data_IF_725342985224
#
_entry.id   IF_725342985224
#
_cell.length_a   1.000
_cell.length_b   1.000
_cell.length_c   1.000
_cell.angle_alpha   90.00
_cell.angle_beta   90.00
_cell.angle_gamma   90.00
#
_symmetry.space_group_name_H-M   'P 1'
#
loop_
_entity.id
_entity.type
_entity.pdbx_description
1 polymer ?
#
# COMPACT_ATOMS: atom_id res chain seq x y z
N UNK A 1 18.63 -16.96 -16.48
CA UNK A 1 16.99 -16.73 -15.84
C UNK A 1 17.22 -15.38 -16.19
N UNK A 2 16.15 -14.77 -17.24
CA UNK A 2 16.33 -13.17 -17.20
C UNK A 2 15.12 -12.63 -16.08
N UNK A 3 15.86 -11.83 -14.99
CA UNK A 3 15.43 -11.49 -14.11
C UNK A 3 13.84 -10.74 -14.40
N UNK A 4 12.91 -11.39 -13.73
CA UNK A 4 11.43 -10.73 -13.79
C UNK A 4 11.94 -9.56 -13.13
N UNK A 5 10.82 -8.41 -14.11
CA UNK A 5 11.25 -6.82 -13.22
C UNK A 5 9.95 -6.94 -12.20
N UNK A 6 10.09 -6.71 -10.92
CA UNK A 6 9.24 -6.21 -10.09
C UNK A 6 7.84 -5.93 -9.84
N UNK A 7 7.36 -5.71 -9.41
CA UNK A 7 5.74 -4.65 -9.27
C UNK A 7 6.22 -3.52 -8.46
N UNK A 8 7.24 -3.62 -7.93
CA UNK A 8 8.01 -2.43 -7.44
C UNK A 8 8.87 -1.23 -8.86
N UNK A 9 9.56 -2.11 -9.14
CA UNK A 9 10.34 -1.81 -10.30
C UNK A 9 9.07 -0.77 -11.50
N UNK A 10 8.19 -1.66 -11.69
CA UNK A 10 7.42 -0.94 -12.64
C UNK A 10 6.43 0.40 -12.11
N UNK A 11 6.53 0.20 -10.62
CA UNK A 11 5.50 1.12 -9.69
C UNK A 11 6.44 2.63 -10.29
N UNK A 12 7.42 2.38 -9.34
CA UNK A 12 9.07 3.45 -9.97
C UNK A 12 8.72 4.27 -11.02
N UNK A 13 9.35 2.97 -12.10
CA UNK A 13 9.58 3.56 -13.60
C UNK A 13 8.02 4.28 -13.86
N UNK A 14 6.79 3.93 -13.47
CA UNK A 14 5.34 4.74 -14.19
C UNK A 14 5.24 6.02 -12.68
N UNK A 15 5.85 6.23 -11.84
CA UNK A 15 5.62 6.97 -11.40
C UNK A 15 6.49 8.38 -12.12
N UNK A 16 8.28 7.84 -12.30
CA UNK A 16 8.76 8.69 -12.87
C UNK A 16 8.49 9.37 -14.24
N UNK A 17 8.33 8.41 -14.86
CA UNK A 17 7.22 8.92 -16.06
C UNK A 17 5.72 10.27 -15.86
N UNK A 18 5.06 9.56 -14.93
CA UNK A 18 3.97 10.70 -14.75
C UNK A 18 4.41 12.02 -14.23
N UNK A 19 5.74 11.53 -13.06
CA UNK A 19 6.32 13.15 -12.35
C UNK A 19 7.02 13.82 -13.73
N UNK A 20 7.71 13.24 -14.70
CA UNK A 20 8.27 14.01 -15.78
C UNK A 20 6.87 14.41 -16.99
N UNK A 21 5.40 14.36 -16.26
CA UNK A 21 4.67 14.62 -17.09
C UNK A 21 4.49 13.99 -18.72
N UNK A 22 5.51 13.02 -19.26
CA UNK A 22 5.09 12.31 -19.93
C UNK A 22 3.66 11.14 -19.81
N UNK A 23 2.79 11.64 -20.18
CA UNK A 23 1.73 11.05 -19.88
C UNK A 23 1.22 9.46 -20.63
N UNK A 24 1.48 9.83 -22.31
CA UNK A 24 1.40 8.51 -23.01
C UNK A 24 1.85 7.61 -22.48
N UNK A 25 3.54 7.32 -21.74
CA UNK A 25 4.52 6.61 -22.01
C UNK A 25 4.29 5.79 -20.37
N UNK A 26 3.88 7.36 -19.10
CA UNK A 26 2.99 6.58 -18.04
C UNK A 26 2.12 5.68 -17.96
N UNK A 27 1.16 6.34 -18.90
CA UNK A 27 -0.12 5.52 -19.65
C UNK A 27 0.05 3.60 -19.76
N UNK A 28 1.04 3.68 -21.19
CA UNK A 28 1.65 2.23 -21.46
C UNK A 28 2.31 1.66 -20.29
N UNK A 29 3.43 1.97 -19.68
CA UNK A 29 3.93 1.56 -18.42
C UNK A 29 2.87 1.15 -17.49
N UNK A 30 1.70 1.93 -17.01
CA UNK A 30 0.90 1.25 -16.24
C UNK A 30 -0.19 0.41 -16.81
N UNK A 31 -0.58 0.12 -18.04
CA UNK A 31 -0.99 -0.78 -18.67
C UNK A 31 -0.45 -2.00 -18.74
N UNK A 32 0.90 -2.12 -19.05
CA UNK A 32 1.27 -3.23 -19.34
C UNK A 32 1.77 -3.58 -17.91
N UNK A 33 2.10 -2.80 -16.56
CA UNK A 33 1.90 -3.30 -15.02
C UNK A 33 0.32 -4.44 -15.06
N UNK A 34 -0.24 -3.48 -15.35
CA UNK A 34 -2.19 -4.67 -15.20
C UNK A 34 -1.94 -5.08 -16.20
N UNK A 35 -1.04 -5.69 -17.22
CA UNK A 35 -1.14 -7.12 -17.63
C UNK A 35 -0.26 -8.11 -17.05
N UNK A 36 0.89 -7.64 -16.49
CA UNK A 36 1.79 -8.26 -15.99
C UNK A 36 1.54 -9.29 -14.47
N UNK A 37 0.50 -8.20 -13.45
CA UNK A 37 0.24 -8.14 -12.03
C UNK A 37 -1.28 -7.50 -12.15
N UNK A 38 -2.17 -8.80 -12.64
CA UNK A 38 -3.34 -8.79 -12.44
C UNK A 38 -4.18 -9.15 -11.54
N UNK A 39 -3.15 -9.22 -10.02
CA UNK A 39 -3.71 -9.04 -9.37
C UNK A 39 -3.46 -7.73 -8.27
N UNK A 40 -3.01 -7.07 -9.32
CA UNK A 40 -2.70 -5.39 -8.50
C UNK A 40 -3.89 -4.47 -9.66
N UNK A 41 -4.80 -4.89 -9.45
CA UNK A 41 -5.90 -4.41 -10.82
C UNK A 41 -6.37 -2.61 -9.89
N UNK A 42 -6.69 -3.36 -8.40
CA UNK A 42 -6.66 -1.95 -8.07
C UNK A 42 -6.26 -0.27 -8.13
N UNK A 43 -4.60 -1.06 -7.99
CA UNK A 43 -3.71 0.28 -8.42
C UNK A 43 -3.84 0.79 -9.42
N UNK A 44 -3.39 -0.38 -10.09
CA UNK A 44 -3.15 -0.15 -11.70
C UNK A 44 -4.69 0.85 -12.38
N UNK A 45 -5.72 0.34 -12.08
CA UNK A 45 -6.86 0.67 -12.51
C UNK A 45 -7.27 1.98 -12.05
N UNK A 46 -7.18 2.48 -11.08
CA UNK A 46 -6.46 4.59 -10.39
C UNK A 46 -5.40 5.09 -10.84
N UNK A 47 -4.17 4.42 -11.59
CA UNK A 47 -3.30 5.38 -12.59
C UNK A 47 -3.45 5.18 -13.47
N UNK A 48 -4.56 4.26 -14.04
CA UNK A 48 -4.82 4.07 -15.96
C UNK A 48 -5.97 6.05 -15.66
N UNK A 49 -6.49 5.56 -14.75
CA UNK A 49 -8.13 6.37 -14.81
C UNK A 49 -7.36 7.94 -14.43
N UNK A 50 -6.67 8.18 -13.47
CA UNK A 50 -5.70 9.65 -13.56
C UNK A 50 -5.13 9.86 -14.59
N UNK A 51 -4.34 9.16 -15.40
CA UNK A 51 -3.61 9.41 -16.33
C UNK A 51 -4.33 10.05 -17.68
N UNK A 52 -5.62 9.15 -17.41
CA UNK A 52 -6.37 9.45 -18.99
C UNK A 52 -7.03 10.45 -18.69
N UNK A 53 -7.05 10.87 -17.48
CA UNK A 53 -8.19 11.85 -17.32
C UNK A 53 -7.49 13.20 -17.18
N UNK A 54 -6.17 13.51 -16.71
CA UNK A 54 -4.88 14.13 -17.23
C UNK A 54 -4.59 14.67 -18.74
N UNK A 55 -4.41 13.47 -19.81
CA UNK A 55 -4.57 13.41 -20.97
C UNK A 55 -6.40 14.15 -21.53
N UNK A 56 -6.65 14.61 -20.71
CA UNK A 56 -8.24 14.69 -21.28
C UNK A 56 -8.99 14.05 -22.13
N UNK A 57 -8.80 12.89 -21.64
CA UNK A 57 -9.65 11.39 -22.03
C UNK A 57 -10.32 11.14 -20.73
N UNK A 58 -11.48 11.59 -20.56
CA UNK A 58 -12.05 11.82 -19.28
C UNK A 58 -13.28 10.49 -19.57
N UNK A 59 -13.56 10.11 -20.52
CA UNK A 59 -14.57 8.75 -20.69
C UNK A 59 -13.87 7.70 -20.55
N UNK A 60 -12.38 7.19 -21.14
CA UNK A 60 -11.79 6.14 -20.93
C UNK A 60 -10.92 6.17 -19.73
N UNK A 61 -10.87 7.47 -19.39
CA UNK A 61 -10.47 7.09 -17.38
C UNK A 61 -11.60 6.79 -16.60
N UNK A 62 -13.18 6.89 -16.70
CA UNK A 62 -14.09 6.52 -16.03
C UNK A 62 -14.34 4.68 -16.28
N UNK A 63 -14.15 4.61 -17.48
CA UNK A 63 -14.29 3.19 -18.27
C UNK A 63 -13.16 2.38 -17.37
N UNK A 64 -11.85 3.30 -16.92
CA UNK A 64 -10.51 2.51 -16.51
C UNK A 64 -11.14 2.00 -15.04
N UNK A 65 -11.58 3.12 -14.47
CA UNK A 65 -12.53 3.09 -13.00
C UNK A 65 -13.64 1.92 -13.05
N UNK A 66 -14.48 2.07 -13.79
CA UNK A 66 -15.80 1.08 -14.06
C UNK A 66 -14.99 -0.65 -14.17
N UNK A 67 -13.94 -0.71 -15.26
CA UNK A 67 -12.83 -2.17 -14.90
C UNK A 67 -12.61 -2.69 -13.96
N UNK A 68 -11.88 -1.49 -13.33
CA UNK A 68 -11.64 -2.25 -11.77
C UNK A 68 -12.34 -2.25 -10.95
N UNK A 69 -13.83 -1.80 -10.55
CA UNK A 69 -14.48 -2.32 -10.18
C UNK A 69 -15.54 -3.47 -10.33
N UNK A 70 -15.46 -3.61 -11.71
CA UNK A 70 -16.02 -4.98 -12.10
C UNK A 70 -14.91 -5.94 -11.68
N UNK A 71 -14.07 -5.61 -11.97
CA UNK A 71 -12.63 -6.83 -11.93
C UNK A 71 -12.53 -7.15 -9.68
N UNK A 72 -13.46 -6.40 -8.93
CA UNK A 72 -13.58 -6.80 -7.49
C UNK A 72 -12.70 -5.28 -7.06
N UNK A 73 -12.55 -4.58 -7.86
CA UNK A 73 -12.09 -3.28 -7.14
C UNK A 73 -12.65 -2.38 -6.17
N UNK A 74 -11.91 -1.75 -5.36
CA UNK A 74 -13.10 -0.46 -4.76
C UNK A 74 -11.75 0.71 -4.52
N UNK A 75 -12.62 1.92 -4.16
CA UNK A 75 -11.29 2.93 -3.75
C UNK A 75 -12.22 3.60 -2.56
N UNK A 76 -11.62 4.32 -1.24
CA UNK A 76 -12.40 5.58 -1.05
C UNK A 76 -12.71 6.56 -1.71
N UNK A 77 -14.03 7.24 -1.24
CA UNK A 77 -14.74 8.00 -1.54
C UNK A 77 -13.90 9.28 -2.17
N UNK A 78 -12.87 9.76 -0.91
CA UNK A 78 -12.02 10.70 -0.71
C UNK A 78 -11.54 10.75 -2.44
N UNK A 79 -10.60 9.27 -2.22
CA UNK A 79 -9.81 9.50 -3.23
C UNK A 79 -10.38 9.67 -4.74
N UNK A 80 -11.23 8.93 -5.10
CA UNK A 80 -11.89 9.58 -6.36
C UNK A 80 -12.51 11.08 -6.63
N UNK A 81 -13.55 11.14 -5.27
CA UNK A 81 -14.00 13.06 -5.49
C UNK A 81 -13.16 13.93 -5.49
N UNK A 82 -11.37 14.10 -4.64
CA UNK A 82 -10.87 14.79 -4.27
C UNK A 82 -9.49 14.84 -5.47
N UNK A 83 -9.25 13.49 -5.57
CA UNK A 83 -8.01 14.05 -6.31
C UNK A 83 -7.72 14.82 -7.08
N UNK A 84 -7.18 15.94 -7.65
CA UNK A 84 -7.11 16.77 -8.81
C UNK A 84 -6.83 15.78 -10.33
N UNK A 85 -5.95 14.93 -10.07
CA UNK A 85 -6.11 14.38 -11.43
C UNK A 85 -7.13 13.86 -12.05
N UNK A 86 -8.29 13.41 -11.21
CA UNK A 86 -9.26 12.80 -11.96
C UNK A 86 -10.63 13.79 -12.01
N UNK A 87 -10.14 15.12 -12.20
CA UNK A 87 -10.67 16.61 -11.80
C UNK A 87 -11.96 16.18 -13.53
N UNK A 88 -11.43 16.45 -14.33
CA UNK A 88 -12.08 16.17 -16.16
C UNK A 88 -12.77 14.96 -16.26
N UNK A 89 -12.20 13.26 -15.61
CA UNK A 89 -13.49 12.44 -15.14
C UNK A 89 -14.39 12.56 -14.70
N UNK A 90 -14.32 13.28 -13.72
CA UNK A 90 -15.82 13.70 -12.78
C UNK A 90 -16.64 14.22 -13.34
N UNK A 91 -16.96 15.48 -14.21
CA UNK A 91 -17.26 15.87 -14.83
C UNK A 91 -18.37 14.87 -15.63
N UNK A 92 -18.12 14.13 -15.76
CA UNK A 92 -19.29 12.73 -16.61
C UNK A 92 -20.01 11.98 -15.48
N UNK A 93 -21.65 11.91 -15.84
CA UNK A 93 -22.19 11.80 -14.96
C UNK A 93 -22.05 10.22 -14.86
N UNK A 94 -21.36 9.27 -15.38
CA UNK A 94 -21.23 8.31 -14.76
C UNK A 94 -20.33 7.83 -13.73
N UNK A 95 -19.76 8.73 -13.70
CA UNK A 95 -18.36 9.03 -12.16
C UNK A 95 -19.56 8.74 -11.04
N UNK A 96 -20.90 9.26 -11.11
CA UNK A 96 -21.93 8.98 -9.69
C UNK A 96 -21.93 7.52 -9.48
N UNK A 97 -22.34 6.68 -10.35
CA UNK A 97 -22.35 5.42 -10.41
C UNK A 97 -21.15 4.96 -9.71
N UNK A 98 -19.81 5.39 -10.15
CA UNK A 98 -18.68 4.27 -9.60
C UNK A 98 -18.91 5.15 -8.18
N UNK A 99 -18.44 6.29 -8.33
CA UNK A 99 -18.64 6.64 -6.45
C UNK A 99 -19.27 6.35 -5.19
N UNK A 100 -20.78 5.71 -6.01
CA UNK A 100 -21.86 4.91 -4.88
C UNK A 100 -21.27 3.31 -5.00
N UNK A 101 -20.96 3.31 -6.06
CA UNK A 101 -20.75 1.09 -5.84
C UNK A 101 -19.31 1.46 -5.34
N UNK A 102 -18.61 2.39 -5.38
CA UNK A 102 -16.98 1.74 -4.43
C UNK A 102 -16.93 2.60 -3.16
N UNK A 103 -18.18 3.19 -2.72
CA UNK A 103 -18.78 3.72 -1.92
C UNK A 103 -19.13 2.74 -0.86
N UNK A 104 -20.11 2.43 -1.27
CA UNK A 104 -20.58 0.88 -0.83
C UNK A 104 -19.82 -0.58 -0.57
N UNK A 105 -18.61 -0.32 -1.16
CA UNK A 105 -17.54 -1.52 -1.08
C UNK A 105 -17.00 -0.74 0.02
N UNK A 106 -16.42 0.43 0.02
CA UNK A 106 -15.14 0.39 1.28
C UNK A 106 -15.66 0.83 3.01
N UNK A 107 -16.95 1.54 2.64
CA UNK A 107 -17.95 1.19 3.75
C UNK A 107 -17.92 -0.17 4.45
N UNK A 108 -18.23 -1.08 3.69
CA UNK A 108 -18.26 -2.82 4.08
C UNK A 108 -16.89 -3.27 4.24
N UNK A 109 -15.81 -2.65 3.80
CA UNK A 109 -14.51 -3.47 4.52
C UNK A 109 -13.65 -2.71 5.61
N UNK A 110 -13.80 -1.31 5.60
CA UNK A 110 -13.76 -0.44 6.53
C UNK A 110 -14.38 -0.75 7.91
N UNK A 111 -15.45 -1.18 7.65
CA UNK A 111 -16.36 -1.76 9.02
C UNK A 111 -15.27 -2.86 9.87
N UNK A 112 -14.81 -3.73 8.88
CA UNK A 112 -14.30 -4.73 9.55
C UNK A 112 -12.57 -4.73 9.52
N UNK A 113 -12.08 -3.49 9.05
CA UNK A 113 -10.61 -3.66 8.84
C UNK A 113 -10.41 -3.38 10.13
N UNK A 114 -8.55 -4.11 10.56
CA UNK A 114 -8.54 -3.75 11.95
C UNK A 114 -7.02 -3.02 11.97
N UNK A 115 -6.17 -2.87 13.00
CA UNK A 115 -5.12 -2.76 12.99
C UNK A 115 -4.34 -4.18 13.20
N UNK A 116 -3.24 -4.10 12.13
CA UNK A 116 -2.53 -5.44 12.29
C UNK A 116 -1.05 -5.31 12.11
N UNK A 117 -0.34 -6.48 12.36
CA UNK A 117 1.10 -6.19 12.88
C UNK A 117 1.76 -7.70 12.33
N UNK A 118 2.33 -7.33 11.24
CA UNK A 118 3.33 -8.46 11.15
C UNK A 118 4.73 -8.32 11.55
N UNK A 119 5.40 -9.48 11.47
CA UNK A 119 6.35 -9.61 12.16
C UNK A 119 7.53 -10.60 11.80
N UNK A 120 8.97 -10.45 11.34
CA UNK A 120 9.80 -11.17 11.06
C UNK A 120 11.11 -11.44 12.05
N UNK A 121 11.70 -12.27 12.68
CA UNK A 121 12.34 -12.12 13.34
C UNK A 121 13.79 -12.19 12.16
N UNK A 122 14.81 -12.33 12.91
CA UNK A 122 16.03 -12.81 12.38
C UNK A 122 16.78 -13.89 11.94
N UNK A 123 17.20 -14.15 10.57
CA UNK A 123 17.71 -15.33 10.05
C UNK A 123 18.41 -16.10 10.72
N UNK A 124 18.67 -17.34 11.06
CA UNK A 124 20.04 -18.04 12.02
C UNK A 124 20.14 -18.04 13.21
N UNK A 125 18.79 -17.01 14.04
CA UNK A 125 18.45 -17.10 15.24
C UNK A 125 17.68 -18.39 15.92
N UNK A 126 17.72 -19.79 15.51
CA UNK A 126 17.26 -20.87 15.80
C UNK A 126 16.43 -20.02 16.77
N UNK A 127 14.87 -20.89 17.20
CA UNK A 127 13.67 -19.94 18.25
C UNK A 127 14.83 -21.10 19.62
N UNK A 128 15.59 -21.16 19.92
CA UNK A 128 16.39 -21.49 21.14
C UNK A 128 16.62 -19.72 21.34
N UNK A 129 16.27 -19.86 22.89
CA UNK A 129 15.83 -18.98 24.02
C UNK A 129 18.09 -17.58 23.81
N UNK A 130 18.50 -18.52 23.09
CA UNK A 130 20.06 -18.05 23.40
C UNK A 130 20.60 -17.72 22.23
N UNK A 131 20.83 -16.50 21.56
CA UNK A 131 21.74 -15.92 21.10
C UNK A 131 23.20 -15.97 21.48
N UNK A 132 24.38 -16.13 20.90
CA UNK A 132 25.34 -16.65 21.76
C UNK A 132 26.03 -15.68 22.88
N UNK A 133 25.43 -14.61 22.94
CA UNK A 133 25.44 -13.10 23.92
C UNK A 133 24.06 -12.89 24.70
N UNK A 134 22.99 -13.69 24.60
CA UNK A 134 21.82 -13.34 25.20
C UNK A 134 20.95 -12.18 24.75
N UNK A 135 21.43 -10.93 24.35
CA UNK A 135 20.83 -10.20 24.18
C UNK A 135 19.67 -9.73 23.23
N UNK A 136 18.91 -9.25 23.24
CA UNK A 136 17.18 -8.92 22.52
C UNK A 136 18.03 -8.25 21.79
N UNK A 137 17.19 -8.45 20.24
CA UNK A 137 17.51 -7.71 19.16
C UNK A 137 17.08 -6.46 19.06
N UNK A 138 17.59 -5.36 17.95
CA UNK A 138 16.82 -4.53 18.01
C UNK A 138 15.67 -4.26 17.35
N UNK A 139 14.44 -3.77 17.30
CA UNK A 139 13.37 -3.52 16.74
C UNK A 139 13.73 -2.64 15.30
N UNK A 140 13.05 -2.73 14.43
CA UNK A 140 12.74 -2.10 13.58
C UNK A 140 11.18 -2.09 13.09
N UNK A 141 10.75 -0.94 12.82
CA UNK A 141 8.97 -1.00 12.84
C UNK A 141 9.35 0.10 11.76
N UNK A 142 8.44 -0.73 10.81
CA UNK A 142 8.11 -0.13 9.27
C UNK A 142 6.35 0.27 9.03
N UNK A 143 6.58 1.10 8.71
CA UNK A 143 5.09 2.15 8.07
C UNK A 143 4.96 1.77 6.96
N UNK A 144 3.84 1.16 6.09
CA UNK A 144 3.70 1.82 5.21
C UNK A 144 3.14 2.97 4.57
N UNK A 145 3.85 3.85 3.55
CA UNK A 145 3.46 4.49 2.92
C UNK A 145 2.01 4.63 2.33
N UNK A 146 1.04 5.58 2.58
CA UNK A 146 -0.63 5.58 2.01
C UNK A 146 -0.67 4.92 0.52
N UNK A 147 -1.40 3.86 0.43
CA UNK A 147 -1.63 3.14 -0.58
C UNK A 147 -0.96 1.88 -0.54
N UNK A 148 -0.43 1.21 0.60
CA UNK A 148 0.66 0.38 0.69
C UNK A 148 -0.02 -0.29 1.99
N UNK A 149 0.48 -1.94 2.30
CA UNK A 149 0.11 -2.15 3.07
C UNK A 149 1.16 -3.16 4.52
N UNK A 150 0.90 -3.66 4.87
CA UNK A 150 2.34 -4.04 5.84
C UNK A 150 2.88 -5.35 5.60
N UNK A 151 1.94 -6.76 4.94
CA UNK A 151 2.97 -7.36 3.92
C UNK A 151 3.79 -6.83 3.16
N UNK A 152 3.55 -6.42 2.42
CA UNK A 152 4.57 -5.18 1.43
C UNK A 152 5.83 -4.81 1.76
N UNK A 153 5.48 -3.97 3.04
CA UNK A 153 6.56 -3.43 4.23
C UNK A 153 7.58 -4.71 4.88
N UNK A 154 7.26 -6.00 4.98
CA UNK A 154 7.42 -6.90 5.66
C UNK A 154 8.62 -7.01 4.24
N UNK A 155 8.23 -7.55 3.33
CA UNK A 155 9.11 -7.68 2.46
C UNK A 155 10.17 -6.80 2.14
N UNK A 156 9.69 -4.93 1.93
CA UNK A 156 10.18 -4.31 1.54
C UNK A 156 11.46 -3.93 1.97
N UNK A 157 11.16 -4.20 3.75
CA UNK A 157 12.65 -4.19 4.59
C UNK A 157 13.05 -5.57 5.53
N UNK A 158 12.68 -6.47 4.50
CA UNK A 158 13.12 -8.51 4.67
C UNK A 158 14.79 -8.42 5.17
N UNK A 159 15.39 -7.38 4.46
CA UNK A 159 17.41 -7.22 4.65
C UNK A 159 17.31 -7.05 5.97
N UNK A 160 16.89 -6.23 6.89
CA UNK A 160 16.90 -5.76 7.93
C UNK A 160 16.58 -6.73 9.19
N UNK A 161 15.58 -7.82 8.57
CA UNK A 161 15.72 -9.08 9.45
C UNK A 161 16.89 -10.33 9.07
N UNK A 162 17.37 -10.17 7.97
CA UNK A 162 17.62 -10.86 7.15
C UNK A 162 19.53 -10.79 7.50
N UNK A 163 19.94 -9.53 7.19
CA UNK A 163 21.39 -9.19 7.03
C UNK A 163 21.79 -8.30 8.47
N UNK A 164 20.89 -7.63 8.97
CA UNK A 164 21.42 -6.68 10.20
C UNK A 164 20.67 -7.13 11.72
N UNK A 165 20.00 -8.28 11.85
CA UNK A 165 19.73 -8.80 12.95
C UNK A 165 18.45 -8.09 13.72
N UNK A 166 17.61 -7.80 12.71
CA UNK A 166 16.74 -6.75 13.66
C UNK A 166 15.57 -7.68 13.96
N UNK A 167 15.27 -7.58 14.94
CA UNK A 167 13.28 -8.12 14.62
C UNK A 167 12.70 -6.86 13.90
N UNK A 168 12.15 -7.25 13.04
CA UNK A 168 11.68 -6.87 11.82
C UNK A 168 9.67 -6.76 12.08
N UNK A 169 9.05 -5.54 12.43
CA UNK A 169 7.52 -5.71 12.44
C UNK A 169 7.27 -4.65 11.60
N UNK A 170 5.78 -4.91 10.93
CA UNK A 170 5.51 -3.78 9.98
C UNK A 170 3.98 -3.36 10.46
N UNK A 171 3.71 -2.50 10.70
CA UNK A 171 2.14 -1.79 10.83
C UNK A 171 1.84 -1.81 9.79
N UNK A 172 0.82 -2.12 10.21
CA UNK A 172 -1.06 -2.03 8.89
C UNK A 172 -1.87 -1.26 9.66
N UNK A 173 -2.25 0.21 9.04
CA UNK A 173 -3.34 0.69 9.44
C UNK A 173 -4.67 0.49 9.57
N UNK A 174 -5.73 0.41 10.34
CA UNK A 174 -6.77 0.13 9.90
C UNK A 174 -8.02 1.10 8.71
N UNK A 175 -7.22 2.24 8.67
CA UNK A 175 -7.74 3.24 7.58
C UNK A 175 -7.50 2.03 6.50
N UNK A 176 -8.60 2.36 5.57
CA UNK A 176 -8.41 1.88 4.10
C UNK A 176 -8.64 2.97 3.05
N UNK A 177 -7.66 2.80 1.89
CA UNK A 177 -7.96 4.25 0.82
C UNK A 177 -8.17 3.04 -0.26
N UNK A 178 -8.02 2.07 -0.33
CA UNK A 178 -8.59 1.45 -1.58
C UNK A 178 -8.67 -0.54 -1.12
N UNK A 179 -9.11 -1.12 -2.21
CA UNK A 179 -9.09 -2.86 -1.51
C UNK A 179 -7.86 -3.18 -1.35
N UNK A 180 -7.50 -3.64 -0.16
CA UNK A 180 -6.17 -4.19 0.32
C UNK A 180 -4.65 -3.49 0.13
N UNK A 181 -5.53 -1.90 0.30
CA UNK A 181 -4.24 -0.48 -0.10
C UNK A 181 -4.90 0.40 1.65
N UNK A 182 -4.06 0.62 2.39
CA UNK A 182 -4.28 1.15 3.70
C UNK A 182 -3.61 2.69 3.57
N UNK A 183 -3.79 3.15 4.51
CA UNK A 183 -3.52 4.79 4.88
C UNK A 183 -3.30 5.40 5.73
N UNK A 184 -3.12 6.58 6.39
CA UNK A 184 -2.64 7.49 7.69
C UNK A 184 -3.35 8.72 7.58
N UNK A 185 -4.09 8.80 6.99
CA UNK A 185 -5.24 9.43 6.32
C UNK A 185 -6.10 10.32 7.76
N UNK A 186 -6.19 9.71 8.41
CA UNK A 186 -6.48 10.25 10.28
C UNK A 186 -4.65 9.98 11.17
N UNK A 187 -4.03 11.40 11.05
CA UNK A 187 -3.26 11.33 12.14
C UNK A 187 -3.41 11.07 13.23
N UNK A 188 -4.25 11.36 14.14
CA UNK A 188 -4.31 11.17 15.44
C UNK A 188 -4.68 9.34 15.79
N UNK A 189 -5.32 9.11 14.84
CA UNK A 189 -5.73 7.60 14.91
C UNK A 189 -4.91 7.03 14.89
N UNK A 190 -3.60 7.49 13.30
CA UNK A 190 -2.67 6.60 12.99
C UNK A 190 -1.51 6.65 14.08
N UNK A 191 -1.36 7.54 15.05
CA UNK A 191 -0.75 7.33 16.23
C UNK A 191 -0.91 6.91 17.10
N UNK A 192 -1.96 6.85 17.69
CA UNK A 192 -2.88 5.66 18.46
C UNK A 192 -2.83 4.01 18.21
N UNK A 193 -2.89 3.61 17.23
CA UNK A 193 -2.83 2.63 16.46
C UNK A 193 -1.05 2.49 16.31
N UNK A 194 -0.30 2.94 15.95
CA UNK A 194 1.53 2.78 15.73
C UNK A 194 1.94 2.55 17.23
N UNK A 195 0.97 3.23 18.45
CA UNK A 195 1.38 3.15 19.91
C UNK A 195 0.55 1.92 20.23
N UNK A 196 -0.79 1.35 20.00
CA UNK A 196 -0.69 0.16 20.55
C UNK A 196 -0.37 -0.63 19.87
N UNK A 197 0.65 -0.93 18.65
CA UNK A 197 1.09 -2.06 17.90
C UNK A 197 2.71 -1.75 18.48
N UNK A 198 3.19 -0.66 18.85
CA UNK A 198 4.42 -1.07 19.59
C UNK A 198 4.29 -1.97 20.93
N UNK A 199 2.99 -1.27 21.88
CA UNK A 199 2.55 -1.91 22.83
C UNK A 199 2.29 -3.10 22.93
N UNK A 200 1.50 -3.67 21.94
CA UNK A 200 1.61 -5.54 21.73
C UNK A 200 2.76 -6.29 21.35
N UNK A 201 3.61 -5.57 20.56
CA UNK A 201 5.24 -5.92 20.36
C UNK A 201 5.83 -6.21 21.84
N UNK A 202 5.72 -5.06 22.59
CA UNK A 202 6.69 -5.53 23.77
C UNK A 202 5.69 -6.64 24.87
N UNK A 203 4.69 -6.56 24.61
CA UNK A 203 3.88 -7.79 25.07
C UNK A 203 4.25 -9.26 24.75
N UNK A 204 4.35 -9.59 23.63
CA UNK A 204 4.55 -10.69 22.43
C UNK A 204 5.68 -11.38 21.89
N UNK A 205 7.02 -10.07 21.93
CA UNK A 205 8.26 -10.17 21.42
C UNK A 205 9.32 -9.84 22.26
N UNK A 206 10.45 -10.06 22.50
CA UNK A 206 11.54 -9.89 23.12
C UNK A 206 12.47 -9.07 22.43
N UNK A 207 12.31 -7.51 22.80
CA UNK A 207 13.69 -6.68 21.76
C UNK A 207 14.41 -5.82 22.78
N UNK A 208 15.25 -5.00 22.12
CA UNK A 208 15.59 -4.05 22.92
C UNK A 208 15.26 -2.92 22.64
N UNK A 209 14.77 -2.28 24.08
CA UNK A 209 13.57 -1.36 24.19
C UNK A 209 14.05 -0.15 23.40
N UNK A 210 15.46 0.09 24.00
CA UNK A 210 15.94 1.51 23.67
C UNK A 210 16.87 1.24 22.13
N UNK A 211 16.52 0.33 21.60
CA UNK A 211 16.92 0.44 20.42
C UNK A 211 15.89 0.30 19.06
N UNK A 212 14.71 0.87 19.40
CA UNK A 212 13.62 1.19 18.17
C UNK A 212 14.27 2.05 17.41
N UNK A 213 14.10 1.76 16.25
CA UNK A 213 14.05 2.54 15.01
C UNK A 213 12.81 2.87 14.11
N UNK A 214 12.06 3.07 13.66
CA UNK A 214 10.94 3.85 12.86
C UNK A 214 11.15 3.52 11.41
N UNK A 215 10.83 3.22 10.40
CA UNK A 215 11.26 3.09 9.37
C UNK A 215 9.92 3.39 8.23
#
# INVERSE_FOLDING_TARGET
MAKRISFEELQAQMFDLYLAHDLAEALEAAESTSRLYPDRSTKTAYWKACILSLMGRPEEAVSALAQGLADGAWWAPAMLSQDPDLEAARTLPQMAEILADSDRRWRAAQAQATLEVFTLGPRGRSASPISHDGAAPPLMLALHWRNGSGPEFIERFRPAADDLGFLLASVQSSQMCAKDEYCWDDPAAGEAEVATALASLRASHRFDADRVVLA
#
